data_IF_326035485670
#
_entry.id   IF_326035485670
#
_cell.length_a   1.000
_cell.length_b   1.000
_cell.length_c   1.000
_cell.angle_alpha   90.00
_cell.angle_beta   90.00
_cell.angle_gamma   90.00
#
_symmetry.space_group_name_H-M   'P 1'
#
loop_
_entity.id
_entity.type
_entity.pdbx_description
1 polymer ?
#
# COMPACT_ATOMS: atom_id res chain seq x y z
N UNK A 1 -6.91 -13.55 14.35
CA UNK A 1 -6.20 -14.32 12.81
C UNK A 1 -5.24 -14.43 12.91
N UNK A 2 -4.95 -15.53 12.62
CA UNK A 2 -3.39 -15.91 12.43
C UNK A 2 -2.31 -14.69 12.17
N UNK A 3 -1.40 -14.31 12.38
CA UNK A 3 0.01 -13.75 12.26
C UNK A 3 -0.24 -13.61 10.22
N UNK A 4 -0.11 -14.86 9.80
CA UNK A 4 0.44 -15.16 7.92
C UNK A 4 -0.95 -14.54 7.57
N UNK A 5 -1.94 -14.47 8.17
CA UNK A 5 -3.59 -13.77 7.22
C UNK A 5 -3.39 -12.46 7.26
N UNK A 6 -2.91 -12.17 8.54
CA UNK A 6 -3.07 -10.53 8.95
C UNK A 6 -1.92 -9.85 7.81
N UNK A 7 -0.90 -10.24 7.66
CA UNK A 7 -0.09 -10.12 6.82
C UNK A 7 -0.16 -10.03 5.10
N UNK A 8 -0.48 -11.27 4.98
CA UNK A 8 -1.90 -11.13 3.92
C UNK A 8 -2.40 -10.00 3.64
N UNK A 9 -3.50 -9.42 4.33
CA UNK A 9 -4.53 -8.48 4.40
C UNK A 9 -3.61 -7.45 4.08
N UNK A 10 -2.81 -7.06 4.79
CA UNK A 10 -1.93 -5.80 4.74
C UNK A 10 -1.06 -6.17 3.37
N UNK A 11 -0.10 -7.02 2.86
CA UNK A 11 0.28 -6.83 1.58
C UNK A 11 -1.27 -6.33 1.03
N UNK A 12 -2.57 -7.44 0.91
CA UNK A 12 -3.46 -6.56 -0.57
C UNK A 12 -3.70 -5.49 -0.31
N UNK A 13 -3.93 -4.79 0.90
CA UNK A 13 -3.78 -3.15 1.02
C UNK A 13 -2.91 -2.34 0.39
N UNK A 14 -1.35 -2.90 0.80
CA UNK A 14 -0.69 -2.19 0.56
C UNK A 14 0.82 -3.39 0.05
N UNK A 15 1.04 -3.78 -1.28
CA UNK A 15 2.23 -4.40 -1.23
C UNK A 15 3.51 -3.64 -1.21
N UNK A 16 4.14 -4.86 -0.51
CA UNK A 16 5.51 -4.35 0.22
C UNK A 16 6.20 -4.17 -1.31
N UNK A 17 5.92 -4.28 -2.20
CA UNK A 17 7.20 -4.00 -3.70
C UNK A 17 6.43 -2.75 -4.44
N UNK A 18 5.39 -2.22 -3.73
CA UNK A 18 5.87 -0.68 -4.17
C UNK A 18 6.63 0.16 -3.82
N UNK A 19 7.63 -0.36 -2.52
CA UNK A 19 7.94 0.79 -1.63
C UNK A 19 9.50 0.76 -2.70
N UNK A 20 9.82 2.03 -1.88
CA UNK A 20 11.26 2.27 -2.52
C UNK A 20 11.98 1.83 -2.22
N UNK A 21 13.23 0.99 -3.45
CA UNK A 21 13.94 -0.11 -3.16
C UNK A 21 15.34 -0.01 -2.30
N UNK A 22 15.35 1.60 -1.41
CA UNK A 22 15.98 1.50 -0.17
C UNK A 22 15.15 1.09 1.11
N UNK A 23 13.87 1.00 1.01
CA UNK A 23 13.04 1.44 2.02
C UNK A 23 13.48 -0.46 2.76
N UNK A 24 12.58 -0.60 4.13
CA UNK A 24 12.39 -1.27 4.73
C UNK A 24 10.84 -1.68 5.35
N UNK A 25 10.08 -2.50 4.36
CA UNK A 25 8.96 -2.47 4.86
C UNK A 25 8.21 -3.98 5.19
N UNK A 26 6.73 -4.31 5.21
CA UNK A 26 6.80 -6.03 5.29
C UNK A 26 6.80 -5.87 6.70
N UNK A 27 7.31 -7.72 7.25
CA UNK A 27 6.77 -7.94 8.53
C UNK A 27 8.67 -7.76 9.17
N UNK A 28 8.67 -7.03 10.04
CA UNK A 28 9.87 -6.93 10.05
C UNK A 28 10.22 -7.45 11.69
N UNK A 29 9.41 -7.86 12.30
CA UNK A 29 9.76 -8.69 13.68
C UNK A 29 8.43 -10.45 13.74
N UNK A 30 9.32 -11.33 13.35
CA UNK A 30 8.00 -12.40 13.93
C UNK A 30 8.75 -13.24 14.98
N UNK A 31 7.17 -13.46 15.99
CA UNK A 31 7.73 -14.63 17.15
C UNK A 31 7.52 -16.13 16.63
N UNK A 32 8.74 -16.92 17.21
CA UNK A 32 8.51 -18.56 17.51
C UNK A 32 7.09 -18.82 17.52
N UNK A 33 6.87 -19.76 16.01
CA UNK A 33 5.46 -20.66 16.20
C UNK A 33 4.33 -19.66 16.20
N UNK A 34 3.14 -20.74 16.22
CA UNK A 34 1.77 -19.69 16.03
C UNK A 34 1.50 -18.90 16.61
N UNK A 35 0.88 -17.29 15.85
CA UNK A 35 0.65 -16.25 16.58
C UNK A 35 -0.37 -15.96 16.23
N UNK A 36 -1.18 -15.59 16.82
CA UNK A 36 -2.62 -14.93 16.33
C UNK A 36 -2.57 -13.97 17.16
N UNK A 37 -3.44 -12.85 16.41
CA UNK A 37 -3.66 -11.56 16.22
C UNK A 37 -4.81 -11.60 16.73
N UNK A 38 -5.56 -10.50 17.83
CA UNK A 38 -6.71 -10.59 18.32
C UNK A 38 -6.57 -9.13 18.60
N UNK A 39 -5.05 -8.14 18.77
CA UNK A 39 -4.99 -6.99 18.35
C UNK A 39 -3.71 -6.26 18.15
N UNK A 40 -4.30 -5.28 17.24
CA UNK A 40 -3.07 -4.53 16.61
C UNK A 40 -2.74 -2.84 16.89
N UNK A 41 -1.79 -2.47 17.65
CA UNK A 41 -1.61 -1.29 18.26
C UNK A 41 -0.76 -0.53 16.69
N UNK A 42 -1.89 0.93 16.62
CA UNK A 42 -0.89 1.21 15.39
C UNK A 42 -0.47 2.85 15.92
N UNK A 43 0.82 2.61 15.00
CA UNK A 43 1.28 4.20 15.50
C UNK A 43 2.21 4.65 14.20
N UNK A 44 2.55 6.10 14.60
CA UNK A 44 3.37 6.52 13.30
C UNK A 44 5.01 6.09 13.45
N UNK A 45 5.23 6.45 14.76
CA UNK A 45 7.23 5.76 15.37
C UNK A 45 6.57 5.14 16.67
N UNK A 46 7.63 3.84 16.60
CA UNK A 46 8.04 2.82 17.83
C UNK A 46 8.86 3.17 18.39
N UNK A 47 8.72 4.14 19.49
CA UNK A 47 9.60 4.83 20.14
C UNK A 47 9.35 3.48 21.95
N UNK A 48 10.15 4.18 22.74
CA UNK A 48 9.98 3.05 23.91
C UNK A 48 8.49 3.27 24.86
N UNK A 49 8.58 4.41 24.78
CA UNK A 49 6.91 5.02 25.61
C UNK A 49 5.86 4.41 24.91
N UNK A 50 5.83 4.68 23.40
CA UNK A 50 4.67 3.97 22.44
C UNK A 50 4.70 2.58 22.60
N UNK A 51 5.73 1.66 22.96
CA UNK A 51 5.84 0.13 22.95
C UNK A 51 5.23 0.24 24.48
N UNK A 52 5.63 1.14 25.57
CA UNK A 52 4.80 0.46 26.84
C UNK A 52 3.12 0.85 26.68
N UNK A 53 2.90 1.48 25.63
CA UNK A 53 1.56 2.09 25.62
C UNK A 53 0.84 0.65 24.66
N UNK A 54 1.14 0.37 24.20
CA UNK A 54 0.84 -1.00 23.37
C UNK A 54 1.34 -2.31 24.11
N UNK A 55 1.97 -2.43 24.76
CA UNK A 55 2.26 -3.91 25.86
C UNK A 55 0.58 -3.29 27.29
N UNK A 56 0.82 -2.31 27.70
CA UNK A 56 -0.37 -1.87 28.65
C UNK A 56 -1.78 -1.93 28.23
N UNK A 57 -2.06 -1.77 26.89
CA UNK A 57 -3.01 -2.12 26.09
C UNK A 57 -3.17 -4.19 25.58
N UNK A 58 -2.28 -4.41 25.79
CA UNK A 58 -2.03 -6.16 25.77
C UNK A 58 -2.57 -6.38 24.10
N UNK A 59 -1.60 -5.59 23.38
CA UNK A 59 -1.53 -5.82 21.94
C UNK A 59 -0.77 -7.24 21.54
N UNK A 60 -1.07 -7.68 20.19
CA UNK A 60 -0.36 -8.94 19.90
C UNK A 60 0.75 -8.94 18.67
N UNK A 61 0.38 -7.41 18.58
CA UNK A 61 0.91 -6.89 16.71
C UNK A 61 0.89 -5.16 17.30
N UNK A 62 2.65 -4.37 16.62
CA UNK A 62 2.73 -3.31 16.19
C UNK A 62 2.43 -3.03 14.51
N UNK A 63 1.39 -2.07 14.26
CA UNK A 63 1.26 -1.42 12.81
C UNK A 63 2.42 -0.56 13.11
N UNK A 64 3.95 -0.18 12.61
CA UNK A 64 4.41 1.21 12.74
C UNK A 64 4.78 1.76 11.36
N UNK A 65 4.12 3.16 11.40
CA UNK A 65 4.50 3.58 9.81
C UNK A 65 6.23 3.13 9.80
N UNK A 66 6.45 4.24 10.34
CA UNK A 66 8.14 4.17 9.72
C UNK A 66 8.71 2.93 10.80
N UNK A 67 9.22 2.04 9.79
CA UNK A 67 10.01 1.12 10.31
C UNK A 67 10.62 1.45 11.12
N UNK A 68 10.87 0.97 12.59
CA UNK A 68 12.10 0.83 13.75
C UNK A 68 13.15 0.24 13.41
N UNK A 69 12.90 -0.61 12.57
CA UNK A 69 14.35 -2.08 12.19
C UNK A 69 14.70 -1.08 10.59
N UNK A 70 15.19 -0.11 10.57
CA UNK A 70 15.64 1.00 9.11
C UNK A 70 16.72 0.35 8.57
N UNK A 71 17.61 -0.04 9.26
CA UNK A 71 18.59 -0.39 8.83
C UNK A 71 19.07 -1.57 9.65
N UNK A 72 20.12 -2.97 8.77
CA UNK A 72 20.08 -3.76 9.83
C UNK A 72 21.00 -3.69 10.71
N UNK A 73 20.32 -4.80 11.69
CA UNK A 73 20.69 -4.54 13.62
C UNK A 73 22.40 -5.65 13.25
N UNK A 74 23.24 -5.19 13.42
CA UNK A 74 24.38 -5.87 13.45
C UNK A 74 24.13 -7.39 15.00
N UNK A 75 24.30 -6.63 15.99
CA UNK A 75 23.53 -6.96 17.68
C UNK A 75 22.22 -6.48 17.87
N UNK A 76 21.65 -7.23 19.29
CA UNK A 76 20.71 -6.84 19.86
C UNK A 76 21.26 -6.96 21.45
N UNK A 77 21.45 -5.36 21.55
CA UNK A 77 21.64 -5.50 23.25
C UNK A 77 21.35 -4.17 23.80
N UNK A 78 20.95 -4.17 25.37
CA UNK A 78 20.31 -2.96 25.96
C UNK A 78 20.95 -1.99 25.56
N UNK A 79 22.39 -1.74 24.78
CA UNK A 79 22.90 -0.13 24.70
C UNK A 79 22.31 1.11 23.30
N UNK A 80 21.32 0.15 22.73
CA UNK A 80 20.56 1.05 21.83
C UNK A 80 19.04 1.38 21.97
N UNK A 81 18.69 2.14 21.96
CA UNK A 81 16.93 2.23 21.93
C UNK A 81 16.54 1.26 21.29
N UNK A 82 16.25 1.28 19.45
CA UNK A 82 15.78 0.54 18.83
C UNK A 82 16.16 -0.74 18.80
N UNK A 83 17.01 -1.17 19.61
CA UNK A 83 17.41 -2.70 19.89
C UNK A 83 16.55 -3.20 21.14
N UNK A 84 16.50 -2.47 22.42
CA UNK A 84 15.47 -2.14 23.57
C UNK A 84 14.22 -2.96 23.01
N UNK A 85 13.73 -1.73 22.46
CA UNK A 85 12.28 -2.38 21.62
C UNK A 85 12.25 -3.48 20.96
N UNK A 86 13.03 -3.61 20.21
CA UNK A 86 13.39 -4.96 19.62
C UNK A 86 12.98 -6.45 20.33
N UNK A 87 14.05 -6.00 21.19
CA UNK A 87 14.50 -7.00 22.67
C UNK A 87 12.84 -7.07 23.06
N UNK A 88 12.61 -6.33 23.41
CA UNK A 88 11.33 -6.31 24.56
C UNK A 88 10.04 -6.91 23.85
N UNK A 89 9.88 -6.67 22.34
CA UNK A 89 8.62 -7.08 21.50
C UNK A 89 9.30 -8.55 21.07
N UNK A 90 10.57 -9.16 21.10
CA UNK A 90 10.92 -10.75 21.11
C UNK A 90 10.68 -11.22 22.33
N UNK A 91 10.81 -10.88 24.01
CA UNK A 91 10.84 -11.31 24.67
C UNK A 91 8.87 -11.53 24.80
N UNK A 92 7.99 -10.57 24.56
CA UNK A 92 6.60 -10.47 24.47
C UNK A 92 6.10 -11.03 23.82
N UNK A 93 6.85 -11.82 22.77
CA UNK A 93 5.97 -12.74 21.46
C UNK A 93 4.93 -11.67 20.69
N UNK A 94 5.39 -10.48 20.37
CA UNK A 94 4.76 -9.41 19.60
C UNK A 94 5.10 -9.50 18.40
N UNK A 95 4.39 -9.49 17.19
CA UNK A 95 4.81 -8.80 15.97
C UNK A 95 4.90 -7.11 15.23
N UNK A 96 5.67 -7.46 14.38
CA UNK A 96 6.07 -5.89 14.00
C UNK A 96 5.71 -5.61 12.36
N UNK A 97 5.01 -5.18 11.94
CA UNK A 97 5.05 -4.57 10.32
C UNK A 97 4.81 -3.25 10.29
N UNK A 98 5.69 -2.97 8.94
CA UNK A 98 6.19 -1.29 8.75
C UNK A 98 5.74 -1.42 7.14
N UNK A 99 4.45 -0.67 6.99
CA UNK A 99 3.97 -0.64 5.19
C UNK A 99 4.55 1.00 4.90
N UNK A 100 5.17 1.59 5.42
CA UNK A 100 5.72 3.09 5.26
C UNK A 100 5.47 3.48 3.57
N UNK A 101 6.29 3.34 2.96
CA UNK A 101 6.32 4.23 1.44
C UNK A 101 5.18 3.29 0.85
N UNK A 102 5.52 1.50 0.79
CA UNK A 102 4.15 1.03 -0.05
C UNK A 102 2.92 1.91 0.30
N UNK A 103 2.99 2.06 1.80
CA UNK A 103 0.92 3.04 1.79
C UNK A 103 1.10 4.30 1.54
N UNK A 104 2.85 5.35 1.31
CA UNK A 104 2.09 6.57 0.45
C UNK A 104 1.81 6.45 -0.93
N UNK A 105 2.26 4.91 -1.63
CA UNK A 105 2.26 4.82 -3.25
C UNK A 105 0.88 4.25 -3.32
N UNK A 106 -0.09 3.26 -2.47
CA UNK A 106 -1.31 3.35 -3.15
C UNK A 106 -2.80 4.28 -2.83
N UNK A 107 -3.31 4.00 -4.00
CA UNK A 107 -4.38 4.43 -3.72
C UNK A 107 -5.64 4.32 -2.39
N UNK A 108 -5.77 5.54 -2.20
CA UNK A 108 -6.89 5.40 -0.72
C UNK A 108 -5.56 5.81 0.13
N UNK A 109 -3.99 5.36 0.12
CA UNK A 109 -2.79 5.93 1.30
C UNK A 109 -3.06 7.46 1.82
N UNK A 110 -1.60 7.13 2.50
CA UNK A 110 -1.30 8.97 2.72
C UNK A 110 -1.71 10.08 2.31
N UNK A 111 -1.17 10.09 0.67
CA UNK A 111 -1.18 11.18 0.14
C UNK A 111 -2.31 11.35 -0.59
N UNK A 112 -3.53 10.42 -0.64
CA UNK A 112 -4.91 10.33 -0.77
C UNK A 112 -5.42 11.28 0.09
N UNK A 113 -5.41 10.65 1.26
CA UNK A 113 -5.79 10.82 2.85
C UNK A 113 -5.29 12.98 3.03
N UNK A 114 -3.98 13.06 2.70
CA UNK A 114 -4.10 14.34 2.66
C UNK A 114 -4.55 15.24 2.07
N UNK A 115 -5.22 15.17 0.62
CA UNK A 115 -5.77 15.41 -0.28
C UNK A 115 -7.40 15.76 0.05
N UNK A 116 -7.61 15.21 0.93
CA UNK A 116 -8.76 15.00 1.19
C UNK A 116 -9.69 16.54 1.01
N UNK A 117 -9.14 17.89 2.27
CA UNK A 117 -9.90 18.81 2.71
C UNK A 117 -10.16 19.73 1.06
N UNK A 118 -9.29 19.09 0.14
CA UNK A 118 -9.60 20.36 -0.93
C UNK A 118 -10.42 20.42 -2.00
N UNK A 119 -11.04 19.30 -1.38
CA UNK A 119 -12.55 19.28 -2.33
C UNK A 119 -12.77 18.00 -3.61
N UNK A 120 -13.05 18.21 -4.75
CA UNK A 120 -13.26 16.97 -5.46
C UNK A 120 -12.00 17.44 -6.97
N UNK A 121 -11.54 16.52 -7.17
CA UNK A 121 -10.93 16.91 -8.87
C UNK A 121 -10.37 15.42 -9.52
N UNK A 122 -9.43 15.60 -10.32
CA UNK A 122 -9.11 14.87 -10.88
C UNK A 122 -7.58 14.43 -10.07
N UNK A 123 -7.47 13.23 -9.65
CA UNK A 123 -6.15 13.06 -8.66
C UNK A 123 -5.41 11.55 -9.60
N UNK A 124 -3.69 11.71 -9.32
CA UNK A 124 -2.92 10.85 -10.25
C UNK A 124 -1.81 11.08 -9.21
N UNK A 125 -0.94 10.44 -9.00
CA UNK A 125 0.48 9.76 -8.75
C UNK A 125 1.48 10.84 -9.11
N UNK A 126 2.13 11.72 -8.30
CA UNK A 126 3.18 12.34 -8.51
C UNK A 126 4.16 11.73 -9.50
N UNK A 127 4.40 10.67 -9.12
CA UNK A 127 5.18 9.93 -10.18
C UNK A 127 4.81 8.55 -9.92
N UNK A 128 4.73 7.81 -11.16
CA UNK A 128 4.28 6.68 -11.54
C UNK A 128 5.19 5.55 -11.26
N UNK A 129 4.97 4.21 -10.31
CA UNK A 129 5.80 3.06 -10.55
C UNK A 129 5.87 2.68 -11.93
N UNK A 130 7.04 2.41 -12.63
CA UNK A 130 7.04 2.13 -13.83
C UNK A 130 6.52 0.58 -14.11
N UNK A 131 6.21 -0.06 -14.78
CA UNK A 131 5.36 -1.55 -15.03
C UNK A 131 6.00 -2.80 -14.66
N UNK A 132 7.75 -2.47 -14.40
CA UNK A 132 9.13 -3.57 -14.32
C UNK A 132 8.94 -3.99 -13.16
N UNK A 133 8.50 -3.07 -11.79
CA UNK A 133 8.20 -3.67 -10.25
C UNK A 133 6.94 -4.47 -10.14
N UNK A 134 7.03 -5.57 -10.04
CA UNK A 134 5.93 -6.69 -9.73
C UNK A 134 5.15 -6.27 -8.38
N UNK A 135 3.54 -5.67 -8.99
CA UNK A 135 3.23 -5.20 -7.75
C UNK A 135 2.49 -6.66 -6.94
N UNK A 136 2.38 -8.03 -7.12
CA UNK A 136 2.45 -8.93 -6.02
C UNK A 136 2.53 -10.29 -7.52
N UNK A 137 1.47 -11.22 -6.68
CA UNK A 137 1.75 -12.17 -7.22
C UNK A 137 0.10 -12.68 -7.97
N UNK A 138 0.77 -12.85 -9.32
CA UNK A 138 -0.86 -13.66 -10.01
C UNK A 138 -0.35 -14.80 -10.34
N UNK A 139 -1.80 -15.33 -11.05
CA UNK A 139 -1.80 -16.57 -11.35
C UNK A 139 -2.95 -16.57 -12.45
N UNK A 140 -2.28 -17.42 -13.41
CA UNK A 140 -2.37 -17.62 -14.77
C UNK A 140 -3.12 -18.87 -15.32
N UNK A 141 -4.50 -19.23 -15.17
CA UNK A 141 -4.99 -20.48 -15.37
C UNK A 141 -5.24 -20.49 -16.99
N UNK A 142 -4.33 -21.39 -17.59
CA UNK A 142 -4.51 -21.59 -18.56
C UNK A 142 -5.15 -23.00 -19.29
N UNK A 143 -5.59 -22.89 -20.28
CA UNK A 143 -6.38 -23.87 -21.25
C UNK A 143 -6.66 -24.03 -22.51
N UNK A 144 -6.55 -24.82 -22.82
CA UNK A 144 -7.60 -25.20 -24.50
C UNK A 144 -8.64 -24.30 -25.20
N UNK A 145 -8.00 -23.61 -26.14
CA UNK A 145 -9.43 -22.49 -26.60
C UNK A 145 -10.24 -23.82 -27.40
N UNK A 146 -9.78 -24.63 -27.70
CA UNK A 146 -10.88 -25.41 -27.85
C UNK A 146 -12.13 -25.92 -27.19
N UNK A 147 -11.91 -26.01 -25.85
CA UNK A 147 -12.77 -26.48 -24.17
C UNK A 147 -13.51 -25.80 -24.10
N UNK A 148 -14.14 -24.15 -24.68
CA UNK A 148 -14.34 -22.83 -24.46
C UNK A 148 -15.97 -22.93 -25.50
N UNK A 149 -16.97 -23.25 -24.90
CA UNK A 149 -18.38 -22.98 -25.45
C UNK A 149 -18.86 -21.62 -25.13
N UNK A 150 -18.97 -20.31 -26.36
CA UNK A 150 -19.57 -19.21 -26.63
C UNK A 150 -20.27 -18.66 -25.16
N UNK A 151 -20.93 -19.18 -24.16
CA UNK A 151 -21.00 -19.31 -23.10
C UNK A 151 -20.99 -18.64 -21.87
N UNK A 152 -19.95 -19.88 -22.05
CA UNK A 152 -18.58 -19.66 -20.53
C UNK A 152 -17.92 -18.75 -20.61
N UNK A 153 -17.27 -18.02 -21.55
CA UNK A 153 -16.56 -16.82 -21.33
C UNK A 153 -16.75 -15.85 -20.44
N UNK A 154 -18.16 -15.36 -20.92
CA UNK A 154 -19.03 -14.66 -19.93
C UNK A 154 -19.10 -14.32 -18.45
N UNK A 155 -18.52 -15.61 -17.87
CA UNK A 155 -19.15 -15.84 -16.46
C UNK A 155 -16.82 -16.16 -16.13
N UNK A 156 -16.96 -16.52 -17.07
CA UNK A 156 -14.85 -16.77 -16.56
C UNK A 156 -14.30 -14.91 -16.36
N UNK A 157 -15.04 -13.75 -17.25
CA UNK A 157 -14.66 -12.70 -17.39
C UNK A 157 -15.26 -12.46 -15.69
N UNK A 158 -16.06 -12.53 -15.18
CA UNK A 158 -16.54 -11.81 -13.93
C UNK A 158 -15.42 -12.58 -12.50
N UNK A 159 -14.80 -13.14 -12.80
CA UNK A 159 -13.93 -13.81 -12.15
C UNK A 159 -12.21 -13.29 -12.60
N UNK A 160 -11.57 -13.49 -13.35
CA UNK A 160 -10.31 -13.05 -13.79
C UNK A 160 -10.30 -11.58 -14.03
N UNK A 161 -8.79 -11.23 -13.85
CA UNK A 161 -8.52 -9.77 -13.86
C UNK A 161 -8.44 -9.31 -14.98
N UNK A 162 -7.78 -10.28 -16.11
CA UNK A 162 -7.51 -10.39 -17.61
C UNK A 162 -7.68 -11.42 -18.53
N UNK A 163 -7.82 -11.30 -19.26
CA UNK A 163 -8.22 -12.71 -20.15
C UNK A 163 -7.28 -12.65 -21.40
N UNK A 164 -6.70 -13.28 -22.33
CA UNK A 164 -5.68 -13.55 -23.16
C UNK A 164 -5.90 -14.70 -23.49
N UNK A 165 -5.74 -14.37 -24.61
CA UNK A 165 -6.69 -15.54 -26.11
C UNK A 165 -5.95 -15.83 -27.49
N UNK A 166 -5.45 -16.72 -27.59
CA UNK A 166 -4.35 -17.35 -28.59
C UNK A 166 -5.41 -18.00 -29.46
N UNK A 167 -4.81 -18.67 -30.85
CA UNK A 167 -5.59 -19.52 -31.21
C UNK A 167 -5.58 -20.94 -30.55
N UNK A 168 -4.59 -21.47 -29.83
CA UNK A 168 -5.20 -22.67 -28.75
C UNK A 168 -5.05 -22.29 -27.59
N UNK A 169 -5.09 -21.38 -26.84
CA UNK A 169 -5.21 -21.19 -25.28
C UNK A 169 -5.69 -20.02 -25.00
N UNK A 170 -6.27 -20.21 -23.99
CA UNK A 170 -7.20 -19.10 -23.28
C UNK A 170 -6.13 -19.40 -21.34
N UNK A 171 -5.40 -17.41 -21.73
CA UNK A 171 -5.22 -17.62 -20.26
C UNK A 171 -5.90 -16.42 -19.45
N UNK A 172 -6.56 -16.91 -18.32
CA UNK A 172 -6.82 -16.21 -17.34
C UNK A 172 -6.44 -15.54 -16.21
N UNK A 173 -6.00 -14.43 -16.11
CA UNK A 173 -5.34 -13.73 -14.82
C UNK A 173 -5.73 -13.47 -13.57
N UNK A 174 -5.33 -14.06 -12.14
CA UNK A 174 -6.92 -13.93 -11.54
C UNK A 174 -5.51 -14.10 -9.83
N UNK A 175 -6.47 -13.89 -8.93
CA UNK A 175 -5.90 -13.61 -7.52
C UNK A 175 -5.85 -15.47 -7.28
N UNK A 176 -4.98 -15.85 -5.78
CA UNK A 176 -4.98 -17.12 -5.80
C UNK A 176 -6.48 -17.71 -4.72
N UNK A 177 -6.97 -16.65 -4.65
CA UNK A 177 -8.01 -16.85 -3.65
C UNK A 177 -9.62 -17.37 -4.96
N UNK A 178 -9.16 -16.86 -6.00
CA UNK A 178 -9.67 -16.65 -7.57
C UNK A 178 -9.87 -17.71 -7.52
N UNK A 179 -8.63 -18.86 -7.40
CA UNK A 179 -8.32 -20.54 -8.24
C UNK A 179 -9.28 -21.52 -8.64
N UNK A 180 -9.64 -21.62 -7.00
CA UNK A 180 -11.08 -22.34 -6.64
C UNK A 180 -12.22 -22.26 -7.55
N UNK A 181 -12.58 -21.06 -7.42
CA UNK A 181 -13.79 -20.15 -8.03
C UNK A 181 -13.53 -20.77 -9.44
N UNK A 182 -12.41 -20.13 -10.08
CA UNK A 182 -12.08 -20.57 -11.63
C UNK A 182 -12.07 -22.32 -11.45
N UNK A 183 -11.63 -22.98 -10.80
CA UNK A 183 -11.54 -24.69 -10.82
C UNK A 183 -12.78 -25.16 -10.63
N UNK A 184 -13.92 -24.65 -10.19
CA UNK A 184 -15.24 -24.98 -9.98
C UNK A 184 -16.69 -25.25 -11.17
N UNK A 185 -15.89 -23.37 -11.58
CA UNK A 185 -17.16 -22.92 -12.50
C UNK A 185 -16.95 -23.17 -14.03
N UNK A 186 -15.76 -23.83 -14.49
CA UNK A 186 -16.27 -24.55 -16.11
C UNK A 186 -16.58 -25.50 -16.16
N UNK A 187 -17.32 -26.09 -17.62
CA UNK A 187 -17.99 -26.93 -17.25
C UNK A 187 -17.09 -27.90 -17.24
N UNK A 188 -17.38 -29.33 -17.31
CA UNK A 188 -16.32 -30.31 -16.76
C UNK A 188 -15.25 -31.09 -17.38
N UNK A 189 -15.24 -30.33 -18.69
CA UNK A 189 -13.82 -30.23 -19.81
C UNK A 189 -12.65 -29.90 -18.81
N UNK A 190 -12.54 -29.14 -17.97
CA UNK A 190 -11.43 -28.32 -17.16
C UNK A 190 -10.81 -28.95 -16.37
N UNK A 191 -11.47 -29.65 -15.86
CA UNK A 191 -10.59 -30.48 -14.77
C UNK A 191 -9.37 -31.46 -15.56
N UNK A 192 -8.60 -30.94 -15.42
CA UNK A 192 -7.01 -31.77 -15.78
C UNK A 192 -6.23 -31.51 -17.08
N UNK A 193 -6.82 -30.58 -17.45
CA UNK A 193 -6.35 -29.52 -18.72
C UNK A 193 -6.00 -28.45 -18.84
N UNK A 194 -6.34 -27.73 -17.19
CA UNK A 194 -5.96 -26.00 -16.99
C UNK A 194 -4.09 -26.02 -16.34
N UNK A 195 -3.26 -25.75 -16.79
CA UNK A 195 -1.89 -25.33 -16.34
C UNK A 195 -2.44 -23.93 -15.65
N UNK A 196 -1.97 -24.11 -14.21
CA UNK A 196 -1.81 -23.17 -13.56
C UNK A 196 -0.55 -22.18 -13.25
N UNK A 197 -0.17 -21.39 -14.23
CA UNK A 197 1.40 -20.61 -13.35
C UNK A 197 1.01 -19.21 -12.66
N UNK A 198 2.41 -19.39 -11.87
CA UNK A 198 2.47 -18.35 -10.92
C UNK A 198 3.04 -17.24 -11.23
N UNK A 199 2.61 -15.85 -11.69
CA UNK A 199 3.53 -14.92 -12.68
C UNK A 199 3.18 -13.65 -11.36
N UNK A 200 3.93 -12.60 -11.96
CA UNK A 200 4.45 -11.29 -11.48
C UNK A 200 3.00 -10.62 -11.97
N UNK A 201 2.82 -9.77 -11.75
CA UNK A 201 1.68 -8.82 -11.90
C UNK A 201 2.47 -7.53 -11.74
N UNK A 202 2.24 -6.72 -13.29
CA UNK A 202 2.25 -5.49 -12.96
C UNK A 202 1.56 -4.56 -11.98
N UNK A 203 2.35 -3.09 -11.33
CA UNK A 203 1.29 -1.99 -10.62
C UNK A 203 0.38 -1.81 -11.28
N UNK A 204 -1.04 -1.50 -10.72
CA UNK A 204 -1.98 -0.86 -11.14
C UNK A 204 -1.39 0.90 -11.38
N UNK A 205 -2.27 1.36 -12.85
CA UNK A 205 -1.97 2.38 -13.51
C UNK A 205 -1.66 3.72 -12.37
N UNK A 206 -2.42 3.67 -11.32
CA UNK A 206 -2.76 4.55 -10.35
C UNK A 206 -2.20 4.59 -8.98
N UNK A 207 -0.51 3.94 -9.04
CA UNK A 207 0.28 3.60 -8.01
C UNK A 207 1.58 4.55 -7.88
N UNK A 208 2.42 5.03 -7.20
CA UNK A 208 3.54 5.26 -7.04
C UNK A 208 3.24 6.84 -5.69
N UNK A 209 4.57 7.27 -5.48
CA UNK A 209 4.77 8.13 -4.29
C UNK A 209 3.90 9.33 -4.74
N UNK A 210 3.21 9.96 -3.72
CA UNK A 210 2.74 11.52 -3.53
C UNK A 210 1.81 11.54 -5.03
N UNK A 211 0.76 12.80 -4.60
CA UNK A 211 -0.56 13.08 -5.63
C UNK A 211 -0.42 13.82 -5.97
N UNK A 212 -0.99 14.45 -7.41
CA UNK A 212 -1.42 15.76 -7.86
C UNK A 212 -2.76 15.54 -8.44
N UNK A 213 -3.77 16.48 -7.76
CA UNK A 213 -4.83 17.04 -7.46
C UNK A 213 -5.32 17.96 -8.10
N UNK A 214 -5.84 17.91 -9.52
CA UNK A 214 -6.17 18.92 -10.36
C UNK A 214 -7.62 19.16 -9.78
N UNK A 215 -7.75 20.68 -9.27
CA UNK A 215 -9.10 20.68 -8.81
C UNK A 215 -10.50 21.44 -9.82
N UNK A 216 -11.62 20.58 -9.31
CA UNK A 216 -12.74 21.08 -10.07
C UNK A 216 -13.42 22.81 -9.98
N UNK A 217 -12.93 23.22 -8.84
CA UNK A 217 -13.15 24.55 -8.30
C UNK A 217 -11.74 25.07 -7.89
N UNK A 218 -10.81 26.12 -8.34
CA UNK A 218 -10.04 26.51 -7.56
C UNK A 218 -9.94 27.35 -6.05
N UNK A 219 -9.06 26.81 -5.27
CA UNK A 219 -8.72 27.91 -4.20
C UNK A 219 -7.66 29.22 -4.28
N UNK A 220 -8.20 29.78 -3.23
CA UNK A 220 -6.84 30.77 -2.85
C UNK A 220 -6.05 29.82 -1.78
N UNK A 221 -4.78 30.63 -2.25
CA UNK A 221 -3.67 29.83 -1.52
C UNK A 221 -3.78 29.86 0.01
N UNK A 222 -5.06 31.69 0.58
CA UNK A 222 -5.03 31.20 1.91
C UNK A 222 -6.11 30.12 2.10
N UNK A 223 -7.01 29.93 1.69
CA UNK A 223 -7.93 28.99 1.57
C UNK A 223 -7.06 27.39 1.96
N UNK A 224 -6.30 27.33 1.13
CA UNK A 224 -5.75 25.70 0.99
C UNK A 224 -4.21 25.63 2.48
N UNK A 225 -4.01 26.71 2.77
CA UNK A 225 -3.22 27.26 3.83
C UNK A 225 -4.08 26.61 5.43
N UNK A 226 -5.52 27.17 5.39
CA UNK A 226 -6.49 27.32 6.63
C UNK A 226 -7.07 25.51 6.32
N UNK A 227 -7.11 25.06 5.45
CA UNK A 227 -7.76 23.87 5.00
C UNK A 227 -6.92 22.77 5.33
N UNK A 228 -5.19 22.98 5.16
CA UNK A 228 -4.02 22.09 5.73
C UNK A 228 -4.12 21.99 6.95
N UNK A 229 -3.94 23.47 7.65
CA UNK A 229 -4.13 23.49 9.18
C UNK A 229 -5.07 22.45 10.13
N UNK A 230 -6.24 22.95 9.27
CA UNK A 230 -7.28 22.60 10.13
C UNK A 230 -7.17 20.73 9.95
N UNK A 231 -6.92 20.87 8.43
CA UNK A 231 -7.12 18.73 8.58
C UNK A 231 -6.16 18.32 9.53
N UNK A 232 -4.72 19.05 9.53
CA UNK A 232 -3.53 18.06 10.38
C UNK A 232 -4.10 18.76 12.03
N UNK A 233 -4.25 19.64 11.91
CA UNK A 233 -4.25 19.78 13.96
C UNK A 233 -3.37 20.95 14.04
N UNK A 234 -2.73 21.73 12.68
CA UNK A 234 -1.71 22.60 12.95
C UNK A 234 -1.84 23.41 13.27
N UNK A 235 -1.31 24.44 14.10
CA UNK A 235 -1.46 25.72 14.38
C UNK A 235 -0.57 26.51 13.53
N UNK A 236 0.48 26.16 12.68
CA UNK A 236 1.12 26.78 11.75
C UNK A 236 1.96 25.67 10.83
N UNK A 237 2.05 26.14 9.51
CA UNK A 237 2.84 26.17 8.70
C UNK A 237 3.54 26.79 7.90
N UNK A 238 4.74 26.20 7.22
CA UNK A 238 5.77 27.02 6.64
C UNK A 238 5.45 27.25 5.07
N UNK A 239 5.80 28.27 4.50
CA UNK A 239 5.26 28.29 2.97
C UNK A 239 6.76 28.91 2.18
N UNK A 240 6.97 28.70 1.17
CA UNK A 240 7.65 28.87 0.38
C UNK A 240 7.29 29.44 -0.93
N UNK A 241 7.17 31.09 -1.07
CA UNK A 241 6.15 31.28 -1.69
C UNK A 241 7.29 31.99 -3.15
N UNK A 242 6.42 32.11 -4.55
CA UNK A 242 7.23 32.36 -5.81
C UNK A 242 6.76 34.14 -6.03
N UNK A 243 7.89 34.94 -6.62
CA UNK A 243 7.63 35.95 -6.12
C UNK A 243 6.74 36.34 -7.22
N UNK A 244 5.54 37.24 -6.22
CA UNK A 244 4.26 37.86 -6.60
C UNK A 244 3.25 37.32 -5.77
N UNK A 245 3.09 36.15 -5.29
CA UNK A 245 2.12 35.51 -5.16
C UNK A 245 1.53 35.53 -3.22
N UNK A 246 0.82 35.62 -3.02
CA UNK A 246 0.17 36.14 -2.33
C UNK A 246 -0.91 35.28 -1.44
N UNK A 247 -2.05 35.59 -0.13
CA UNK A 247 -2.69 34.18 -0.33
C UNK A 247 -4.01 34.52 -1.18
N UNK A 248 -4.26 35.11 -1.84
CA UNK A 248 -5.63 35.80 -2.56
C UNK A 248 -5.22 34.90 -4.18
N UNK A 249 -3.95 34.50 -4.34
CA UNK A 249 -3.48 33.87 -5.65
C UNK A 249 -4.33 32.30 -5.66
N UNK A 250 -4.44 31.96 -6.78
CA UNK A 250 -5.27 30.93 -7.21
C UNK A 250 -4.41 30.04 -7.61
N UNK A 251 -4.79 28.50 -6.69
CA UNK A 251 -4.63 27.35 -6.73
C UNK A 251 -5.25 26.76 -7.92
N UNK A 252 -4.95 26.00 -8.96
CA UNK A 252 -5.61 25.03 -9.60
C UNK A 252 -5.45 23.61 -9.71
N UNK A 253 -4.35 23.65 -9.19
CA UNK A 253 -3.64 21.73 -8.64
C UNK A 253 -2.99 22.14 -7.23
N UNK A 254 -2.70 21.11 -6.74
CA UNK A 254 -1.96 21.21 -5.35
C UNK A 254 -1.57 19.54 -5.43
N UNK A 255 0.29 19.53 -5.28
CA UNK A 255 1.09 18.10 -5.21
C UNK A 255 0.94 18.17 -3.32
N UNK A 256 0.60 17.32 -3.00
CA UNK A 256 0.98 16.46 -1.94
C UNK A 256 2.55 14.99 -1.68
N UNK A 257 3.32 15.19 -1.18
CA UNK A 257 4.02 13.88 -0.68
C UNK A 257 3.94 14.01 0.91
N UNK A 258 3.67 12.79 1.49
CA UNK A 258 3.90 12.61 3.05
C UNK A 258 5.66 12.63 3.00
N UNK A 259 6.15 12.81 4.24
CA UNK A 259 7.61 12.43 4.56
C UNK A 259 8.40 13.43 3.82
N UNK A 260 9.56 12.52 3.15
CA UNK A 260 10.97 13.46 3.20
C UNK A 260 11.31 13.16 1.89
N UNK A 261 10.95 13.02 1.24
CA UNK A 261 10.89 12.90 -0.36
C UNK A 261 10.84 14.43 -1.09
N UNK A 262 11.67 14.81 -1.71
CA UNK A 262 12.04 16.03 -2.56
C UNK A 262 11.15 15.59 -3.67
N UNK A 263 10.23 15.89 -3.14
CA UNK A 263 8.96 16.37 -4.43
C UNK A 263 9.25 17.64 -4.06
N UNK A 264 10.14 18.21 -5.31
CA UNK A 264 9.99 19.65 -5.64
C UNK A 264 8.41 20.26 -4.84
N UNK A 265 7.96 20.74 -4.50
CA UNK A 265 6.52 21.20 -3.95
C UNK A 265 6.57 22.29 -4.91
N UNK A 266 5.98 22.35 -6.13
CA UNK A 266 5.34 23.06 -6.72
C UNK A 266 3.99 23.38 -6.91
N UNK A 267 3.93 24.36 -6.19
CA UNK A 267 2.04 24.79 -6.49
C UNK A 267 2.37 25.22 -7.65
N UNK A 268 2.05 24.61 -8.66
CA UNK A 268 1.72 25.33 -10.15
C UNK A 268 0.96 26.17 -10.32
N UNK A 269 1.13 27.28 -9.93
CA UNK A 269 -0.34 28.77 -9.79
C UNK A 269 -0.61 28.43 -11.29
#
# INVERSE_FOLDING_TARGET
MDLKQVVKKLEEFAPSSLAGSWDNVGLLLEPTGTKVINKIFVTNDLTEPVLREAVDANSDMILSYHPPIFRPMKRLTLKQWKERVIIEMLERRMALYSPHTAWDAVQGGINDWLLLPFGKGASKPAQQVSGDKPAGVGYSVSFSSTALKSGSLLELLSIATSVTMDDSTVNLDCSEDDIPKLMEKPPETLKGLAKITKHETSPPPVTGPGRILKLEEPLSLGEVVERTKKHLGLTHVRLALANGVNSDSTVKSIAVCAGSEQVSSAVHL
#
